data_IF_955401581683
#
_entry.id   IF_955401581683
#
_cell.length_a   1.000
_cell.length_b   1.000
_cell.length_c   1.000
_cell.angle_alpha   90.00
_cell.angle_beta   90.00
_cell.angle_gamma   90.00
#
_symmetry.space_group_name_H-M   'P 1'
#
loop_
_entity.id
_entity.type
_entity.pdbx_description
1 polymer ?
#
# COMPACT_ATOMS: atom_id res chain seq x y z
N UNK A 1 -4.31 -15.75 -18.40
CA UNK A 1 -4.33 -15.60 -16.84
C UNK A 1 -5.20 -15.65 -15.87
N UNK A 2 -6.26 -16.36 -14.71
CA UNK A 2 -7.29 -16.29 -14.50
C UNK A 2 -7.09 -15.75 -12.97
N UNK A 3 -7.28 -14.71 -12.95
CA UNK A 3 -7.37 -14.19 -11.55
C UNK A 3 -8.86 -15.05 -10.52
N UNK A 4 -8.32 -15.32 -9.31
CA UNK A 4 -9.38 -15.69 -8.25
C UNK A 4 -9.03 -15.07 -6.90
N UNK A 5 -10.46 -14.35 -6.53
CA UNK A 5 -10.37 -13.83 -5.01
C UNK A 5 -9.66 -15.30 -4.28
N UNK A 6 -9.24 -15.09 -2.73
CA UNK A 6 -9.00 -15.95 -2.25
C UNK A 6 -10.47 -17.01 -0.98
N UNK A 7 -10.16 -17.83 -0.63
CA UNK A 7 -10.97 -18.23 0.18
C UNK A 7 -12.24 -17.64 1.18
N UNK A 8 -11.23 -16.97 1.72
CA UNK A 8 -12.10 -15.66 3.17
C UNK A 8 -12.53 -14.57 2.25
N UNK A 9 -11.84 -14.59 0.86
CA UNK A 9 -12.53 -13.02 0.32
C UNK A 9 -13.90 -13.57 -0.43
N UNK A 10 -14.10 -15.00 -1.03
CA UNK A 10 -15.31 -15.10 -1.13
C UNK A 10 -16.68 -15.53 -0.28
N UNK A 11 -15.71 -16.01 0.73
CA UNK A 11 -16.93 -16.42 2.07
C UNK A 11 -17.13 -14.92 2.57
N UNK A 12 -16.57 -13.93 2.59
CA UNK A 12 -16.78 -12.47 3.15
C UNK A 12 -17.54 -11.80 2.28
N UNK A 13 -17.76 -12.46 1.03
CA UNK A 13 -19.20 -11.79 0.15
C UNK A 13 -18.40 -10.78 -1.13
N UNK A 14 -16.98 -10.87 -1.24
CA UNK A 14 -16.21 -9.92 -2.33
C UNK A 14 -16.56 -10.36 -3.37
N UNK A 15 -16.76 -9.67 -4.39
CA UNK A 15 -16.74 -9.92 -6.09
C UNK A 15 -15.43 -9.26 -6.72
N UNK A 16 -15.46 -9.66 -7.97
CA UNK A 16 -13.93 -9.80 -8.84
C UNK A 16 -14.75 -9.35 -10.07
N UNK A 17 -13.20 -8.11 -10.54
CA UNK A 17 -13.78 -7.88 -11.83
C UNK A 17 -12.25 -8.26 -12.20
N UNK A 18 -11.53 -9.01 -13.16
CA UNK A 18 -10.60 -9.07 -13.83
C UNK A 18 -10.32 -8.29 -15.29
N UNK A 19 -9.75 -7.94 -15.41
CA UNK A 19 -8.86 -7.46 -17.00
C UNK A 19 -8.00 -7.80 -17.33
N UNK A 20 -7.48 -7.98 -18.86
CA UNK A 20 -6.41 -8.53 -19.25
C UNK A 20 -5.68 -7.41 -19.19
N UNK A 21 -5.64 -6.60 -19.81
CA UNK A 21 -5.45 -5.05 -19.77
C UNK A 21 -6.61 -4.11 -19.18
N UNK A 22 -5.67 -3.22 -18.65
CA UNK A 22 -6.74 -1.91 -18.18
C UNK A 22 -5.94 -0.51 -18.25
N UNK A 23 -6.28 0.55 -18.26
CA UNK A 23 -5.93 2.17 -18.02
C UNK A 23 -5.49 2.40 -16.63
N UNK A 24 -6.47 2.01 -15.66
CA UNK A 24 -6.08 2.43 -13.96
C UNK A 24 -7.62 1.62 -13.37
N UNK A 25 -6.75 0.51 -12.79
CA UNK A 25 -7.69 -0.09 -11.53
C UNK A 25 -8.63 0.43 -11.04
N UNK A 26 -7.95 1.81 -10.20
CA UNK A 26 -8.89 2.70 -9.63
C UNK A 26 -10.29 3.52 -9.98
N UNK A 27 -9.33 4.09 -11.59
CA UNK A 27 -10.58 4.22 -12.85
C UNK A 27 -11.49 3.84 -12.41
N UNK A 28 -11.61 2.63 -12.83
CA UNK A 28 -12.79 1.54 -12.92
C UNK A 28 -13.39 1.22 -11.75
N UNK A 29 -12.51 1.12 -10.50
CA UNK A 29 -13.40 1.16 -9.57
C UNK A 29 -14.02 1.93 -8.88
N UNK A 30 -13.53 3.47 -9.12
CA UNK A 30 -14.31 5.02 -8.78
C UNK A 30 -15.41 5.31 -9.80
N UNK A 31 -15.32 4.96 -11.02
CA UNK A 31 -16.46 4.41 -11.93
C UNK A 31 -18.13 3.73 -11.53
N UNK A 32 -17.74 2.63 -11.50
CA UNK A 32 -18.03 2.02 -10.34
C UNK A 32 -19.14 2.25 -9.38
N UNK A 33 -18.14 2.81 -8.54
CA UNK A 33 -19.10 3.35 -7.30
C UNK A 33 -20.08 4.73 -8.07
N UNK A 34 -19.70 5.40 -8.84
CA UNK A 34 -20.20 6.30 -8.97
C UNK A 34 -21.81 5.87 -10.10
N UNK A 35 -21.77 4.42 -10.59
CA UNK A 35 -22.63 3.99 -10.94
C UNK A 35 -23.73 3.19 -10.07
N UNK A 36 -23.35 3.76 -8.99
CA UNK A 36 -24.26 2.66 -7.70
C UNK A 36 -23.88 1.20 -7.48
N UNK A 37 -22.47 1.64 -7.22
CA UNK A 37 -22.52 -0.19 -7.03
C UNK A 37 -22.16 -0.45 -5.32
N UNK A 38 -22.48 -1.45 -4.82
CA UNK A 38 -22.64 -1.51 -3.33
C UNK A 38 -21.31 -1.90 -2.70
N UNK A 39 -20.21 -1.54 -3.51
CA UNK A 39 -18.71 -1.83 -2.63
C UNK A 39 -18.39 -3.26 -2.44
N UNK A 40 -17.17 -3.41 -1.89
CA UNK A 40 -16.92 -4.83 -1.81
C UNK A 40 -16.54 -5.50 -2.68
N UNK A 41 -15.74 -5.25 -3.50
CA UNK A 41 -14.99 -5.32 -5.20
C UNK A 41 -13.76 -5.33 -5.14
N UNK A 42 -13.33 -6.34 -6.33
CA UNK A 42 -11.51 -6.24 -6.41
C UNK A 42 -11.61 -5.87 -7.96
N UNK A 43 -11.48 -4.64 -8.35
CA UNK A 43 -10.55 -4.67 -10.12
C UNK A 43 -9.17 -4.95 -9.66
N UNK A 44 -8.72 -5.97 -11.01
CA UNK A 44 -7.49 -6.91 -11.04
C UNK A 44 -6.97 -6.93 -12.73
N UNK A 45 -5.87 -6.82 -12.74
CA UNK A 45 -5.22 -7.22 -13.76
C UNK A 45 -3.79 -7.32 -13.85
N UNK A 46 -3.05 -7.64 -14.88
CA UNK A 46 -1.93 -8.06 -14.85
C UNK A 46 -0.78 -7.25 -15.87
N UNK A 47 -1.59 -6.50 -16.26
CA UNK A 47 -1.12 -5.58 -17.07
C UNK A 47 -2.02 -3.63 -17.04
N UNK A 48 -1.68 -2.83 -16.55
CA UNK A 48 -1.93 -1.80 -16.60
C UNK A 48 -1.10 -0.38 -17.01
N UNK A 49 -1.51 0.05 -17.88
CA UNK A 49 -1.24 1.08 -19.04
C UNK A 49 -1.14 2.81 -18.38
N UNK A 50 -1.76 3.08 -17.58
CA UNK A 50 -2.34 4.66 -17.43
C UNK A 50 -2.25 4.38 -15.58
N UNK A 51 -1.54 3.76 -15.01
CA UNK A 51 -1.28 3.69 -13.54
C UNK A 51 -0.96 4.93 -13.04
N UNK A 52 -1.70 5.19 -12.15
CA UNK A 52 -1.53 6.67 -11.49
C UNK A 52 -0.61 6.07 -9.85
N UNK A 53 0.36 6.29 -9.26
CA UNK A 53 0.41 6.76 -7.99
C UNK A 53 0.23 7.78 -7.34
N UNK A 54 0.61 8.24 -6.15
CA UNK A 54 -0.16 9.27 -5.26
C UNK A 54 0.64 10.64 -6.12
N UNK A 55 0.13 12.13 -6.26
CA UNK A 55 0.31 12.82 -7.00
C UNK A 55 0.48 12.98 -7.99
N UNK A 56 -0.29 11.68 -8.83
CA UNK A 56 -0.17 11.57 -9.90
C UNK A 56 0.89 11.24 -10.94
N UNK A 57 1.60 10.75 -10.40
CA UNK A 57 3.26 10.00 -10.82
C UNK A 57 2.92 8.96 -11.28
N UNK A 58 3.50 8.57 -12.45
CA UNK A 58 3.02 7.15 -13.47
C UNK A 58 3.36 6.22 -12.29
N UNK A 59 2.80 5.07 -12.60
CA UNK A 59 2.78 3.90 -11.92
C UNK A 59 2.77 3.05 -13.09
N UNK A 60 4.23 2.41 -13.01
CA UNK A 60 4.79 1.10 -14.03
C UNK A 60 4.31 0.22 -13.72
N UNK A 61 3.64 -0.75 -14.33
CA UNK A 61 3.05 -2.24 -14.35
C UNK A 61 2.96 -2.82 -15.96
N UNK A 62 4.37 -3.33 -16.20
CA UNK A 62 4.23 -4.34 -16.87
C UNK A 62 3.48 -5.44 -16.90
N UNK A 63 3.14 -6.24 -18.38
CA UNK A 63 2.36 -7.63 -17.84
C UNK A 63 3.35 -8.51 -16.92
N UNK A 64 2.33 -9.14 -16.28
CA UNK A 64 2.89 -9.98 -15.47
C UNK A 64 3.49 -9.40 -13.77
N UNK A 65 3.70 -8.26 -13.61
CA UNK A 65 2.83 -7.12 -12.28
C UNK A 65 1.39 -7.41 -11.47
N UNK A 66 1.44 -7.01 -10.62
CA UNK A 66 -0.31 -7.14 -10.24
C UNK A 66 -0.10 -5.39 -9.73
N UNK A 67 -1.44 -5.27 -10.23
CA UNK A 67 -1.93 -4.27 -10.37
C UNK A 67 -3.63 -4.31 -10.02
N UNK A 68 -3.96 -4.35 -9.07
CA UNK A 68 -5.18 -4.02 -8.06
C UNK A 68 -5.79 -2.98 -7.22
N UNK A 69 -7.26 -2.78 -7.36
CA UNK A 69 -7.79 -1.29 -6.51
C UNK A 69 -9.14 -2.83 -5.77
N UNK A 70 -9.36 -2.25 -4.42
CA UNK A 70 -10.30 -2.50 -3.79
C UNK A 70 -11.31 -1.62 -3.53
N UNK A 71 -12.62 -1.94 -4.12
CA UNK A 71 -13.81 -0.43 -3.76
C UNK A 71 -14.36 -1.19 -2.55
N UNK A 72 -14.39 -0.40 -1.44
CA UNK A 72 -15.37 0.21 -0.23
C UNK A 72 -16.13 1.37 -0.27
N UNK A 73 -17.57 0.81 0.23
CA UNK A 73 -18.30 2.02 0.50
C UNK A 73 -18.38 2.25 2.27
N UNK A 74 -18.23 3.54 2.72
CA UNK A 74 -17.81 3.73 3.84
C UNK A 74 -18.72 4.22 4.70
N UNK A 75 -19.16 4.10 5.80
CA UNK A 75 -19.81 5.66 7.03
C UNK A 75 -19.64 6.09 7.67
N UNK A 76 -18.05 6.48 7.28
CA UNK A 76 -17.19 7.18 8.26
C UNK A 76 -16.81 8.42 7.71
N UNK A 77 -16.07 8.91 9.10
CA UNK A 77 -15.15 10.96 8.21
C UNK A 77 -14.31 10.12 7.30
N UNK A 78 -13.80 11.71 6.78
CA UNK A 78 -12.47 10.89 5.44
C UNK A 78 -11.26 10.79 6.18
N UNK A 79 -11.05 11.49 6.90
CA UNK A 79 -10.16 11.43 8.13
C UNK A 79 -10.13 10.28 8.45
N UNK A 80 -11.13 9.43 9.09
CA UNK A 80 -10.78 7.88 9.49
C UNK A 80 -10.80 7.07 8.24
N UNK A 81 -11.77 7.14 7.30
CA UNK A 81 -11.47 6.29 6.15
C UNK A 81 -9.79 6.10 5.56
N UNK A 82 -9.15 7.13 5.80
CA UNK A 82 -7.72 7.27 5.09
C UNK A 82 -7.07 6.39 6.01
N UNK A 83 -7.44 6.16 7.08
CA UNK A 83 -6.30 4.98 8.52
C UNK A 83 -6.95 3.37 7.13
N UNK A 84 -7.35 3.41 6.42
CA UNK A 84 -7.94 2.04 5.82
C UNK A 84 -6.26 1.70 4.97
N UNK A 85 -5.61 2.66 4.63
CA UNK A 85 -4.41 2.57 4.01
C UNK A 85 -3.10 1.88 5.01
N UNK A 86 -3.34 1.94 6.14
CA UNK A 86 -2.29 0.71 6.84
C UNK A 86 -2.80 -0.31 7.48
N UNK A 87 -4.19 -0.68 7.38
CA UNK A 87 -5.03 -1.60 6.87
C UNK A 87 -4.33 -2.91 5.04
N UNK A 88 -4.49 -1.51 4.35
CA UNK A 88 -4.23 -1.98 3.03
C UNK A 88 -2.54 -2.58 3.27
N UNK A 89 -1.22 -2.04 3.62
CA UNK A 89 -0.29 -2.32 3.68
C UNK A 89 0.00 -3.42 4.84
N UNK A 90 -0.34 -3.76 6.00
CA UNK A 90 -0.19 -4.99 6.97
C UNK A 90 -1.31 -6.16 5.83
N UNK A 91 -2.26 -5.95 5.29
CA UNK A 91 -2.65 -6.92 4.15
C UNK A 91 -1.92 -7.38 2.82
N UNK A 92 -1.24 -6.44 1.92
CA UNK A 92 0.07 -6.84 1.66
C UNK A 92 0.94 -7.18 1.88
N UNK A 93 1.67 -7.41 3.18
CA UNK A 93 2.70 -7.40 3.30
C UNK A 93 2.57 -8.88 4.49
N UNK A 94 1.12 -9.02 4.62
CA UNK A 94 1.09 -10.69 5.10
C UNK A 94 0.73 -11.04 4.00
N UNK A 95 0.23 -11.39 3.10
CA UNK A 95 0.37 -11.58 1.64
C UNK A 95 1.67 -11.88 1.04
N UNK A 96 2.68 -10.85 0.91
CA UNK A 96 3.73 -11.05 0.80
C UNK A 96 4.81 -12.72 1.60
N UNK A 97 4.53 -12.35 2.38
CA UNK A 97 5.04 -13.03 3.62
C UNK A 97 4.60 -14.83 3.40
N UNK A 98 3.18 -14.83 3.08
CA UNK A 98 2.55 -15.93 2.17
C UNK A 98 3.40 -16.42 1.28
N UNK A 99 2.81 -16.06 0.34
CA UNK A 99 3.91 -16.43 -0.88
C UNK A 99 5.41 -16.18 -0.61
N UNK A 100 5.73 -16.00 -0.08
CA UNK A 100 7.31 -16.08 -0.04
C UNK A 100 7.84 -17.10 0.74
N UNK A 101 7.03 -17.46 1.52
CA UNK A 101 7.50 -18.68 2.77
C UNK A 101 8.47 -19.60 2.15
N UNK A 102 8.25 -20.24 1.24
CA UNK A 102 9.55 -21.09 0.82
C UNK A 102 11.01 -20.71 0.30
N UNK A 103 10.89 -19.70 -0.32
CA UNK A 103 12.06 -18.77 -0.44
C UNK A 103 12.79 -18.30 0.81
N UNK A 104 11.94 -17.96 1.64
CA UNK A 104 11.76 -17.24 2.88
C UNK A 104 13.15 -18.32 3.39
N UNK A 105 12.53 -19.65 3.48
CA UNK A 105 12.80 -21.36 4.06
C UNK A 105 14.64 -21.42 3.66
N UNK A 106 14.69 -21.12 2.33
CA UNK A 106 15.97 -21.07 1.73
C UNK A 106 16.96 -20.31 2.06
N UNK A 107 16.51 -19.01 2.03
CA UNK A 107 17.58 -17.67 2.08
C UNK A 107 17.79 -17.41 3.36
N UNK A 108 16.61 -17.67 4.11
CA UNK A 108 16.72 -16.96 5.50
C UNK A 108 15.90 -15.73 5.77
N UNK A 109 15.05 -15.92 7.21
CA UNK A 109 14.32 -14.95 7.51
C UNK A 109 14.79 -13.62 6.94
N UNK A 110 15.90 -12.79 7.36
CA UNK A 110 15.84 -11.34 6.96
C UNK A 110 16.10 -11.48 5.53
N UNK A 111 16.44 -12.04 4.33
CA UNK A 111 16.32 -11.69 3.10
C UNK A 111 14.86 -11.37 2.38
N UNK A 112 13.64 -11.75 3.62
CA UNK A 112 12.60 -11.53 3.09
C UNK A 112 12.13 -10.54 3.66
N UNK A 113 12.41 -9.70 4.55
CA UNK A 113 12.22 -8.99 5.88
C UNK A 113 11.16 -7.48 4.55
N UNK A 114 9.60 -7.75 5.02
CA UNK A 114 9.03 -6.87 4.53
C UNK A 114 8.80 -5.97 5.36
N UNK A 115 8.66 -4.49 5.06
CA UNK A 115 9.37 -3.34 5.82
C UNK A 115 7.83 -2.45 5.48
N UNK A 116 7.11 -2.01 6.37
CA UNK A 116 6.40 -0.75 5.69
C UNK A 116 6.87 0.90 5.79
N UNK A 117 6.82 1.29 4.46
CA UNK A 117 7.30 2.54 4.86
C UNK A 117 5.72 3.67 4.81
N UNK A 118 5.87 4.72 5.84
CA UNK A 118 5.06 5.41 5.42
C UNK A 118 5.19 6.65 4.73
N UNK A 119 4.09 7.01 3.70
CA UNK A 119 2.92 6.43 4.60
C UNK A 119 2.08 5.47 3.37
N UNK A 120 2.97 4.93 2.99
CA UNK A 120 1.96 3.96 1.65
C UNK A 120 3.21 2.95 0.81
N UNK A 121 4.06 2.56 1.28
CA UNK A 121 4.90 1.99 0.32
C UNK A 121 5.25 0.74 1.61
N UNK A 122 5.43 -0.54 0.42
CA UNK A 122 6.33 -1.59 1.00
C UNK A 122 7.76 -2.01 0.45
N UNK A 123 8.57 -2.27 1.45
CA UNK A 123 9.90 -1.83 0.74
C UNK A 123 10.55 -3.39 1.07
N UNK A 124 11.97 -4.28 0.69
CA UNK A 124 12.43 -5.22 1.29
C UNK A 124 14.03 -4.78 0.90
N UNK A 125 14.63 -4.95 2.18
CA UNK A 125 16.21 -4.62 1.57
C UNK A 125 16.35 -3.21 0.99
N UNK A 126 15.49 -2.30 1.78
CA UNK A 126 15.50 -0.49 1.69
C UNK A 126 14.85 -0.08 0.30
N UNK A 127 14.23 -0.85 -0.81
CA UNK A 127 13.97 -0.71 -2.27
C UNK A 127 12.77 -1.44 -2.26
N UNK A 128 12.00 0.00 -3.15
CA UNK A 128 10.47 -0.35 -3.07
C UNK A 128 9.94 -1.77 -3.81
N UNK A 129 9.06 -2.12 -3.05
CA UNK A 129 8.55 -3.31 -3.92
C UNK A 129 6.97 -3.34 -4.43
N UNK A 130 5.99 -2.07 -3.46
CA UNK A 130 4.91 -1.92 -3.46
C UNK A 130 4.67 -0.72 -3.40
N UNK A 131 3.39 0.05 -4.34
CA UNK A 131 2.89 1.47 -3.74
C UNK A 131 1.27 1.01 -3.52
N UNK A 132 1.04 2.06 -2.31
CA UNK A 132 -0.35 1.58 -2.32
C UNK A 132 -0.25 3.18 -2.04
N UNK A 133 -1.98 3.06 -2.96
CA UNK A 133 -2.91 4.77 -3.24
C UNK A 133 -4.12 4.60 -2.65
N UNK A 134 -4.80 5.54 -2.19
CA UNK A 134 -6.46 6.09 -1.82
C UNK A 134 -6.58 7.18 -2.39
N UNK A 135 -7.70 6.34 -3.35
CA UNK A 135 -8.93 7.82 -3.74
C UNK A 135 -10.01 7.83 -3.20
N UNK A 136 -10.63 8.99 -2.64
CA UNK A 136 -12.02 9.29 -2.42
C UNK A 136 -12.60 9.85 -2.69
N UNK A 137 -14.20 9.18 -2.84
CA UNK A 137 -15.36 10.71 -3.27
C UNK A 137 -16.48 10.56 -2.89
N UNK A 138 -17.03 11.35 -2.23
CA UNK A 138 -18.31 11.04 -1.90
C UNK A 138 -19.50 10.66 -2.59
N UNK A 139 -20.34 9.59 -2.87
CA UNK A 139 -21.30 8.76 -3.79
C UNK A 139 -22.51 8.74 -2.80
N UNK A 140 -23.61 9.51 -3.31
CA UNK A 140 -24.64 9.46 -2.49
C UNK A 140 -24.58 9.41 -1.01
N UNK A 141 -24.59 8.57 -0.20
CA UNK A 141 -24.30 8.74 1.53
C UNK A 141 -23.42 7.98 2.01
N UNK A 142 -22.84 7.88 0.86
CA UNK A 142 -21.21 6.93 1.28
C UNK A 142 -20.25 7.44 0.88
N UNK A 143 -18.83 7.74 1.44
CA UNK A 143 -18.00 7.73 1.09
C UNK A 143 -17.36 6.38 0.56
N UNK A 144 -17.03 6.30 -0.86
CA UNK A 144 -16.37 5.48 -1.67
C UNK A 144 -14.95 5.98 -1.25
N UNK A 145 -13.92 4.12 -1.01
CA UNK A 145 -12.43 4.89 -0.71
C UNK A 145 -12.32 3.66 -1.95
N UNK A 146 -11.12 3.99 -2.81
CA UNK A 146 -10.61 2.73 -3.72
C UNK A 146 -8.94 2.79 -2.99
N UNK A 147 -8.74 1.22 -2.74
CA UNK A 147 -7.55 1.33 -2.04
C UNK A 147 -6.78 0.67 -3.23
N UNK A 148 -6.04 1.02 -4.03
CA UNK A 148 -4.75 0.97 -5.34
C UNK A 148 -3.86 0.09 -4.74
N UNK A 149 -3.40 -0.90 -5.19
CA UNK A 149 -1.84 -1.51 -4.60
C UNK A 149 -1.69 -2.25 -6.40
N UNK A 150 -0.32 -1.86 -6.35
CA UNK A 150 0.72 -2.08 -7.15
C UNK A 150 1.95 -2.93 -6.74
N UNK A 151 2.00 -3.98 -7.31
CA UNK A 151 3.57 -4.68 -6.67
C UNK A 151 3.73 -5.43 -7.80
N UNK A 152 5.63 -4.98 -7.94
CA UNK A 152 6.33 -5.51 -8.92
C UNK A 152 6.96 -6.97 -8.60
N UNK A 153 5.71 -7.98 -9.54
CA UNK A 153 6.17 -9.14 -9.62
C UNK A 153 7.28 -9.77 -10.56
N UNK A 154 7.31 -9.16 -11.35
CA UNK A 154 8.28 -10.07 -12.57
C UNK A 154 9.53 -8.79 -12.83
N UNK A 155 8.77 -7.54 -12.70
CA UNK A 155 9.81 -6.49 -13.33
C UNK A 155 9.33 -5.10 -12.37
N UNK A 156 10.39 -4.36 -12.36
CA UNK A 156 10.77 -3.17 -11.46
C UNK A 156 10.98 -1.94 -11.98
N UNK A 157 10.69 -1.04 -12.11
CA UNK A 157 11.31 0.43 -13.06
C UNK A 157 13.25 0.87 -12.56
N UNK A 158 13.57 0.71 -13.69
CA UNK A 158 15.13 0.91 -12.68
C UNK A 158 15.25 2.44 -12.10
N UNK A 159 14.78 3.70 -12.94
CA UNK A 159 15.17 5.07 -12.77
C UNK A 159 13.81 5.64 -11.79
N UNK A 160 14.27 5.33 -10.77
CA UNK A 160 12.75 6.07 -9.75
C UNK A 160 13.61 6.74 -8.32
N UNK A 161 12.90 7.72 -7.89
CA UNK A 161 13.74 8.76 -6.84
C UNK A 161 14.15 7.29 -5.46
N UNK A 162 12.62 6.45 -5.32
CA UNK A 162 13.65 5.10 -4.49
C UNK A 162 13.94 4.24 -5.18
N UNK A 163 14.70 3.51 -4.89
CA UNK A 163 15.29 2.77 -5.65
C UNK A 163 14.25 1.33 -5.53
N UNK A 164 13.79 0.59 -6.88
CA UNK A 164 12.55 -0.42 -6.76
C UNK A 164 12.99 -1.54 -7.24
N UNK A 165 12.45 -2.88 -6.64
CA UNK A 165 12.71 -4.31 -6.81
C UNK A 165 11.71 -5.04 -7.02
N UNK A 166 11.65 -6.20 -7.58
CA UNK A 166 10.48 -7.09 -8.21
C UNK A 166 10.56 -8.06 -7.12
N UNK A 167 9.42 -8.94 -6.89
CA UNK A 167 9.91 -10.52 -6.45
C UNK A 167 10.35 -11.44 -6.90
N UNK A 168 10.84 -11.65 -8.43
CA UNK A 168 11.53 -12.23 -9.45
C UNK A 168 12.76 -12.12 -9.45
N UNK A 169 13.28 -10.79 -8.85
CA UNK A 169 14.47 -10.09 -8.87
C UNK A 169 15.14 -10.92 -7.38
N UNK A 170 13.93 -11.07 -6.06
CA UNK A 170 14.01 -11.72 -5.07
C UNK A 170 14.21 -13.11 -4.87
N UNK A 171 14.11 -13.84 -6.53
CA UNK A 171 14.07 -15.36 -6.31
C UNK A 171 12.92 -16.07 -5.79
N UNK A 172 11.47 -14.80 -5.53
CA UNK A 172 10.27 -15.20 -5.55
C UNK A 172 9.49 -15.82 -6.52
N UNK A 173 9.52 -17.21 -7.21
CA UNK A 173 8.74 -17.80 -8.19
C UNK A 173 7.22 -17.60 -8.29
N UNK A 174 6.32 -16.83 -8.18
CA UNK A 174 5.04 -16.31 -8.04
C UNK A 174 4.27 -15.96 -9.28
N UNK A 175 3.23 -16.13 -9.74
CA UNK A 175 2.31 -15.35 -10.23
C UNK A 175 1.93 -14.44 -10.00
N UNK A 176 1.09 -13.36 -10.48
CA UNK A 176 0.41 -12.34 -9.88
C UNK A 176 -0.90 -12.75 -9.61
N UNK A 177 -1.66 -14.13 -10.17
CA UNK A 177 -2.47 -14.55 -9.88
C UNK A 177 -2.71 -15.40 -8.30
N UNK A 178 -1.88 -15.64 -8.01
CA UNK A 178 -1.10 -16.41 -7.01
C UNK A 178 -1.18 -15.31 -5.83
N UNK A 179 -0.44 -14.25 -5.93
CA UNK A 179 -0.22 -13.03 -4.73
C UNK A 179 -1.56 -12.55 -4.79
N UNK A 180 -2.33 -12.44 -5.47
CA UNK A 180 -3.73 -11.73 -5.81
C UNK A 180 -4.61 -12.08 -4.47
N UNK A 181 -4.49 -13.69 -4.65
CA UNK A 181 -5.56 -14.47 -3.99
C UNK A 181 -4.99 -14.60 -2.49
N UNK A 182 -4.13 -14.89 -2.58
CA UNK A 182 -3.45 -14.01 -1.03
C UNK A 182 -4.03 -12.94 -0.28
N UNK A 183 -3.54 -11.81 -1.45
CA UNK A 183 -3.75 -10.73 -0.94
C UNK A 183 -5.00 -10.36 -0.73
N UNK A 184 -6.24 -10.48 -1.37
CA UNK A 184 -7.36 -10.57 -1.35
C UNK A 184 -8.01 -11.56 0.18
N UNK A 185 -7.54 -12.63 0.60
CA UNK A 185 -7.32 -12.93 1.69
C UNK A 185 -6.87 -11.84 2.78
N UNK A 186 -5.67 -11.85 3.15
CA UNK A 186 -5.46 -11.14 3.91
C UNK A 186 -5.86 -9.74 4.06
N UNK A 187 -6.42 -9.03 2.98
CA UNK A 187 -7.20 -7.76 3.24
C UNK A 187 -8.98 -8.14 4.28
N UNK A 188 -9.36 -9.12 3.92
CA UNK A 188 -10.28 -9.53 4.65
C UNK A 188 -10.28 -9.26 6.44
N UNK A 189 -9.09 -10.22 6.35
CA UNK A 189 -8.42 -10.29 8.01
C UNK A 189 -8.34 -8.60 8.49
N UNK A 190 -7.46 -7.41 7.64
CA UNK A 190 -7.06 -6.18 8.58
C UNK A 190 -8.08 -5.36 8.08
N UNK A 191 -8.78 -5.61 7.34
CA UNK A 191 -10.21 -4.68 6.89
C UNK A 191 -11.12 -5.29 7.96
N UNK A 192 -11.46 -6.76 8.62
CA UNK A 192 -11.86 -6.66 9.93
C UNK A 192 -11.63 -6.32 11.20
N UNK A 193 -9.90 -6.40 11.31
CA UNK A 193 -9.55 -5.17 12.39
C UNK A 193 -9.52 -4.29 12.71
N UNK A 194 -9.87 -3.27 11.66
CA UNK A 194 -9.86 -2.28 11.27
C UNK A 194 -11.02 -1.80 11.21
N UNK A 195 -12.39 -2.41 10.97
CA UNK A 195 -13.36 -2.20 11.31
C UNK A 195 -13.99 -0.80 11.29
N UNK A 196 -13.93 -0.27 9.68
CA UNK A 196 -14.61 1.28 10.21
C UNK A 196 -14.15 2.48 11.03
N UNK A 197 -12.87 1.55 11.14
CA UNK A 197 -11.45 2.87 12.24
C UNK A 197 -11.64 2.48 13.66
N UNK A 198 -12.39 1.91 14.00
CA UNK A 198 -12.61 1.50 15.47
C UNK A 198 -11.58 0.65 15.94
N UNK A 199 -10.98 -0.12 14.79
CA UNK A 199 -9.80 -1.00 15.16
C UNK A 199 -8.63 -0.04 14.68
N UNK A 200 -8.50 0.85 14.85
CA UNK A 200 -7.37 1.13 14.33
C UNK A 200 -6.30 1.77 15.03
N UNK A 201 -6.22 2.11 16.30
CA UNK A 201 -5.07 1.68 17.77
C UNK A 201 -4.63 0.23 17.31
N UNK A 202 -5.21 -0.65 16.96
CA UNK A 202 -4.66 -2.41 16.93
C UNK A 202 -3.78 -2.65 14.92
N UNK A 203 -4.44 -1.72 14.37
CA UNK A 203 -4.03 -1.68 12.85
C UNK A 203 -2.44 -1.02 12.97
N UNK A 204 -2.86 0.46 13.91
CA UNK A 204 -1.37 1.30 14.12
C UNK A 204 -0.44 0.45 14.87
N UNK A 205 -0.77 0.00 15.78
CA UNK A 205 0.42 -1.41 16.75
C UNK A 205 0.67 -1.90 15.63
N UNK A 206 0.30 -3.10 14.81
CA UNK A 206 0.66 -3.97 14.56
C UNK A 206 1.46 -3.08 12.80
N UNK A 207 1.24 -1.74 12.52
CA UNK A 207 2.24 -1.45 11.83
C UNK A 207 3.11 -0.89 11.65
N UNK A 208 3.05 -0.45 13.06
CA UNK A 208 4.99 -0.01 13.86
C UNK A 208 5.58 -0.84 14.07
N UNK A 209 5.17 -2.13 14.42
CA UNK A 209 6.14 -3.36 14.30
C UNK A 209 6.54 -3.91 13.36
N UNK A 210 5.96 -3.31 12.29
CA UNK A 210 6.40 -3.41 10.74
C UNK A 210 7.24 -2.45 10.31
N UNK A 211 7.19 -1.34 10.26
CA UNK A 211 7.67 0.06 10.04
C UNK A 211 9.16 0.21 9.96
N UNK A 212 9.31 0.73 8.77
CA UNK A 212 10.93 0.69 8.74
C UNK A 212 10.83 2.14 9.05
N UNK A 213 12.30 2.51 9.84
CA UNK A 213 13.01 4.28 9.59
C UNK A 213 12.02 4.69 11.24
N UNK A 214 11.58 4.05 12.02
CA UNK A 214 11.27 3.96 13.51
C UNK A 214 12.10 4.51 14.63
N UNK A 215 12.35 5.40 14.96
CA UNK A 215 13.65 5.82 15.94
C UNK A 215 14.72 6.31 14.92
N UNK A 216 14.86 6.93 13.60
CA UNK A 216 15.54 6.89 12.90
C UNK A 216 15.13 8.44 12.88
N UNK A 217 16.75 9.08 12.15
CA UNK A 217 16.79 10.65 11.35
C UNK A 217 15.91 10.06 9.89
N UNK A 218 14.86 10.91 9.84
CA UNK A 218 13.98 11.44 8.36
C UNK A 218 14.23 12.08 7.54
N UNK A 219 14.30 12.93 6.55
CA UNK A 219 13.84 13.57 5.66
C UNK A 219 12.29 13.97 5.55
N UNK A 220 11.45 14.94 5.21
CA UNK A 220 9.83 14.85 4.64
C UNK A 220 10.07 15.72 3.75
N UNK A 221 9.56 15.66 2.50
CA UNK A 221 9.61 17.13 1.62
C UNK A 221 8.08 16.97 0.91
N UNK A 222 7.20 17.98 1.65
CA UNK A 222 5.88 18.44 1.50
C UNK A 222 5.42 19.55 1.34
N UNK A 223 4.71 19.95 -0.32
CA UNK A 223 4.01 21.06 -0.20
C UNK A 223 5.31 22.22 -0.21
N UNK A 224 6.75 22.19 -0.75
CA UNK A 224 7.62 23.48 -0.67
C UNK A 224 8.01 23.23 0.70
N UNK A 225 8.14 22.59 1.84
CA UNK A 225 8.96 22.60 2.67
C UNK A 225 9.38 21.22 3.08
N UNK A 226 10.81 21.01 3.79
CA UNK A 226 11.16 20.33 4.35
C UNK A 226 11.26 19.95 5.91
N UNK A 227 11.03 18.90 6.03
CA UNK A 227 11.20 18.97 7.62
C UNK A 227 12.64 18.00 7.82
N UNK A 228 12.91 17.79 8.97
CA UNK A 228 14.00 16.87 9.15
C UNK A 228 13.93 16.83 10.62
N UNK A 229 14.20 14.86 11.42
CA UNK A 229 14.11 15.11 12.77
C UNK A 229 13.86 13.53 12.77
N UNK A 230 13.39 13.35 14.21
CA UNK A 230 13.57 11.37 14.14
C UNK A 230 11.95 10.74 14.19
N UNK A 231 11.58 9.98 13.26
CA UNK A 231 10.59 9.33 13.36
C UNK A 231 10.00 8.48 14.62
N UNK A 232 9.02 9.09 15.30
CA UNK A 232 8.90 8.79 16.97
C UNK A 232 7.70 7.84 16.96
N UNK A 233 6.84 7.83 15.96
CA UNK A 233 5.40 7.23 15.84
C UNK A 233 4.58 7.60 14.64
N UNK A 234 3.44 6.55 14.88
CA UNK A 234 2.05 7.45 13.73
C UNK A 234 1.46 7.75 15.59
N UNK A 235 0.55 8.88 14.80
CA UNK A 235 -0.62 9.39 15.71
C UNK A 235 -1.92 8.70 15.85
N UNK A 236 -3.32 8.49 16.32
CA UNK A 236 -4.60 8.17 16.00
C UNK A 236 -5.17 8.81 14.68
N UNK A 237 -4.79 9.39 14.31
CA UNK A 237 -5.02 10.14 12.85
C UNK A 237 -4.38 9.72 11.59
N UNK A 238 -2.92 9.36 12.13
CA UNK A 238 -2.63 8.24 11.24
C UNK A 238 -1.51 8.71 10.50
N UNK A 239 -1.27 10.21 11.03
CA UNK A 239 -0.05 11.31 11.00
C UNK A 239 1.19 10.63 11.65
N UNK A 240 2.31 10.42 10.88
CA UNK A 240 3.75 10.47 10.80
C UNK A 240 3.90 11.30 12.06
N UNK A 241 4.47 11.44 13.33
CA UNK A 241 5.31 11.80 13.86
C UNK A 241 6.45 11.88 14.28
N UNK A 242 7.22 13.48 14.01
CA UNK A 242 8.79 13.91 14.26
C UNK A 242 8.79 14.26 15.13
N UNK A 243 10.06 13.96 16.07
CA UNK A 243 10.80 14.69 17.13
C UNK A 243 11.70 15.63 16.45
N UNK A 244 11.66 16.93 15.41
CA UNK A 244 12.32 17.82 15.15
C UNK A 244 13.96 17.99 16.09
N UNK A 245 14.82 18.25 16.04
CA UNK A 245 16.08 19.12 16.53
C UNK A 245 15.58 20.00 17.43
N UNK A 246 15.05 21.35 17.55
CA UNK A 246 14.62 22.11 18.04
C UNK A 246 13.35 21.42 19.06
N UNK A 247 13.21 20.50 19.40
CA UNK A 247 12.64 19.54 20.37
C UNK A 247 11.12 19.53 20.66
N UNK A 248 10.93 19.46 19.31
CA UNK A 248 9.27 19.66 19.16
C UNK A 248 8.57 18.39 18.01
N UNK A 249 7.65 18.03 19.25
CA UNK A 249 6.50 16.95 17.97
C UNK A 249 6.01 17.60 17.01
N UNK A 250 6.50 17.25 15.76
CA UNK A 250 5.22 18.02 14.69
C UNK A 250 4.61 16.57 13.63
N UNK A 251 3.47 16.35 13.73
CA UNK A 251 2.45 15.73 13.27
C UNK A 251 2.62 16.26 11.44
N UNK A 252 3.10 15.15 10.64
CA UNK A 252 3.09 15.21 9.40
C UNK A 252 2.11 14.63 8.73
N UNK A 253 1.43 14.95 8.26
CA UNK A 253 -0.22 14.56 7.50
C UNK A 253 -0.26 14.06 6.09
N UNK A 254 1.10 14.50 5.18
CA UNK A 254 1.53 14.04 4.29
C UNK A 254 2.48 14.53 3.36
N UNK A 255 3.90 13.71 2.93
CA UNK A 255 5.07 13.83 2.39
C UNK A 255 5.58 12.56 2.20
N UNK A 256 6.62 12.83 1.22
CA UNK A 256 7.60 12.07 0.50
C UNK A 256 8.66 11.91 1.65
N UNK A 257 9.13 10.75 2.33
CA UNK A 257 10.25 10.28 3.55
C UNK A 257 11.21 9.63 3.10
N UNK A 258 12.09 10.30 3.21
CA UNK A 258 13.82 10.06 3.04
C UNK A 258 14.42 9.34 4.08
N UNK A 259 15.17 8.54 4.23
CA UNK A 259 15.93 8.03 5.45
C UNK A 259 17.45 8.71 5.10
N UNK A 260 17.71 9.49 6.27
CA UNK A 260 19.04 10.40 6.88
C UNK A 260 18.43 11.28 6.70
N UNK A 261 19.33 12.57 6.07
CA UNK A 261 19.33 14.11 6.08
C UNK A 261 19.19 14.25 4.38
N UNK A 262 18.34 15.51 4.64
CA UNK A 262 17.51 15.65 3.33
C UNK A 262 19.07 16.70 2.81
N UNK A 263 19.93 16.57 2.97
CA UNK A 263 20.73 16.55 2.18
C UNK A 263 21.32 15.58 0.99
N UNK A 264 21.51 14.41 1.37
CA UNK A 264 20.86 12.84 1.12
C UNK A 264 19.83 13.16 -0.48
N UNK A 265 19.12 13.34 0.09
CA UNK A 265 17.39 13.80 -1.00
C UNK A 265 17.84 14.83 -2.43
N UNK A 266 19.02 15.70 -2.38
CA UNK A 266 19.18 16.49 -3.17
C UNK A 266 20.13 15.99 -4.52
N UNK A 267 20.75 14.88 -4.79
CA UNK A 267 21.54 14.36 -5.01
C UNK A 267 21.08 13.11 -6.02
N UNK A 268 20.23 13.51 -7.07
CA UNK A 268 19.66 12.84 -8.04
C UNK A 268 18.92 14.07 -9.16
#
# INVERSE_FOLDING_TARGET
MTFTLGPRAISAGYRLEAFEQVGSTNLEAMARAREGDRGSIWFVTAEQIAGKGRRQRPWISPRGNLACSVLELLNVAPAVAATIGFAAGLATEAALRKVSLEAALRAGPEAFKYELKWPNDVLVAGKKLVGISLDAEAVDNHLAIVAGIGINVVAAPEETPTPAISLAALGVQIGAEELFSALSDSWVEFRGIWDNGRGFGQIRKLWLERATGLGRTVGIKSAGSTVEGTFETIDEQGCMIVHTPAGRLMPITAGDVYFGSAASAGAV
#
